data_IF_836348935286
#
_entry.id   IF_836348935286
#
_cell.length_a   1.000
_cell.length_b   1.000
_cell.length_c   1.000
_cell.angle_alpha   90.00
_cell.angle_beta   90.00
_cell.angle_gamma   90.00
#
_symmetry.space_group_name_H-M   'P 1'
#
loop_
_entity.id
_entity.type
_entity.pdbx_description
1 polymer ?
#
# COMPACT_ATOMS: atom_id res chain seq x y z
N UNK A 1 1.49 -30.55 -14.74
CA UNK A 1 -0.05 -30.23 -13.65
C UNK A 1 0.97 -29.92 -12.19
N UNK A 2 0.42 -29.17 -11.59
CA UNK A 2 1.01 -28.75 -10.20
C UNK A 2 0.35 -29.69 -8.94
N UNK A 3 1.69 -30.06 -8.49
CA UNK A 3 1.30 -31.08 -7.49
C UNK A 3 0.67 -30.44 -6.23
N UNK A 4 -0.31 -31.53 -5.80
CA UNK A 4 -0.88 -30.88 -4.12
C UNK A 4 -0.05 -30.08 -3.58
N UNK A 5 1.01 -30.92 -3.05
CA UNK A 5 2.22 -30.32 -1.79
C UNK A 5 2.50 -29.10 -2.29
N UNK A 6 3.32 -28.46 -4.23
CA UNK A 6 3.35 -26.94 -4.59
C UNK A 6 1.90 -26.09 -4.51
N UNK A 7 0.57 -27.01 -4.63
CA UNK A 7 -0.53 -25.91 -4.25
C UNK A 7 -0.65 -25.64 -2.60
N UNK A 8 -0.63 -26.70 -2.07
CA UNK A 8 -0.27 -25.86 -0.39
C UNK A 8 0.88 -25.02 0.25
N UNK A 9 1.77 -24.88 -0.45
CA UNK A 9 2.72 -24.09 -0.67
C UNK A 9 2.42 -22.51 -1.19
N UNK A 10 1.77 -22.95 -2.49
CA UNK A 10 1.75 -21.60 -2.82
C UNK A 10 0.88 -20.82 -2.22
N UNK A 11 -0.79 -21.06 -1.61
CA UNK A 11 -1.70 -21.08 -0.93
C UNK A 11 -1.20 -20.62 0.46
N UNK A 12 -0.56 -21.46 0.69
CA UNK A 12 -0.20 -21.15 2.80
C UNK A 12 0.89 -20.00 2.51
N UNK A 13 1.17 -18.68 1.37
CA UNK A 13 1.51 -17.59 0.91
C UNK A 13 0.49 -16.78 1.44
N UNK A 14 -0.73 -16.89 1.00
CA UNK A 14 -2.12 -16.06 1.65
C UNK A 14 -1.99 -15.76 3.04
N UNK A 15 -1.42 -16.37 4.11
CA UNK A 15 -0.98 -16.22 5.26
C UNK A 15 0.12 -15.26 6.00
N UNK A 16 0.02 -14.16 6.24
CA UNK A 16 1.28 -13.62 6.59
C UNK A 16 2.45 -14.51 7.48
N UNK A 17 2.25 -15.17 8.42
CA UNK A 17 3.19 -16.50 8.91
C UNK A 17 3.88 -16.72 8.14
N UNK A 18 3.80 -17.87 6.64
CA UNK A 18 4.01 -18.59 6.21
C UNK A 18 5.44 -17.78 5.48
N UNK A 19 4.49 -16.05 4.89
CA UNK A 19 5.10 -15.30 4.05
C UNK A 19 6.27 -14.82 4.62
N UNK A 20 6.21 -14.65 6.40
CA UNK A 20 7.47 -14.20 7.23
C UNK A 20 8.89 -15.52 7.31
N UNK A 21 8.21 -16.55 7.39
CA UNK A 21 8.99 -17.53 7.09
C UNK A 21 9.82 -17.85 5.82
N UNK A 22 9.37 -17.47 5.36
CA UNK A 22 9.81 -18.18 3.48
C UNK A 22 10.24 -17.22 2.94
N UNK A 23 9.64 -15.80 3.29
CA UNK A 23 10.71 -14.52 2.77
C UNK A 23 10.05 -14.04 1.40
N UNK A 24 8.62 -15.23 1.27
CA UNK A 24 8.27 -15.08 -0.32
C UNK A 24 6.50 -14.56 -0.58
N UNK A 25 5.59 -13.92 -1.52
CA UNK A 25 4.68 -13.23 -1.80
C UNK A 25 4.75 -13.38 -3.11
N UNK A 26 3.06 -13.55 -2.81
CA UNK A 26 2.50 -13.97 -4.17
C UNK A 26 1.53 -12.43 -4.92
N UNK A 27 1.91 -12.35 -6.46
CA UNK A 27 1.68 -11.49 -6.85
C UNK A 27 0.73 -12.24 -8.59
N UNK A 28 -0.24 -11.47 -8.00
CA UNK A 28 -1.51 -12.14 -10.06
C UNK A 28 -1.26 -11.47 -10.58
N UNK A 29 -1.40 -11.26 -12.05
CA UNK A 29 -2.07 -10.60 -12.61
C UNK A 29 -1.33 -10.36 -14.30
N UNK A 30 -1.66 -9.60 -15.06
CA UNK A 30 -0.51 -9.53 -16.20
C UNK A 30 0.21 -8.52 -16.32
N UNK A 31 -0.81 -7.78 -15.91
CA UNK A 31 0.22 -6.16 -15.69
C UNK A 31 0.93 -6.12 -14.45
N UNK A 32 0.74 -6.87 -13.59
CA UNK A 32 1.74 -6.66 -12.22
C UNK A 32 2.96 -7.46 -12.31
N UNK A 33 2.35 -8.91 -13.25
CA UNK A 33 3.74 -9.55 -13.11
C UNK A 33 4.77 -8.42 -14.33
N UNK A 34 4.50 -8.07 -15.65
CA UNK A 34 4.91 -8.00 -16.41
C UNK A 34 5.51 -6.61 -16.08
N UNK A 35 5.04 -5.66 -15.16
CA UNK A 35 5.83 -4.76 -14.51
C UNK A 35 6.98 -5.45 -13.74
N UNK A 36 7.07 -6.46 -13.14
CA UNK A 36 8.13 -7.26 -12.05
C UNK A 36 8.90 -7.70 -12.62
N UNK A 37 8.97 -8.14 -14.16
CA UNK A 37 9.64 -8.67 -15.31
C UNK A 37 10.90 -7.34 -15.71
N UNK A 38 10.47 -6.28 -15.70
CA UNK A 38 10.92 -5.36 -16.14
C UNK A 38 11.70 -4.42 -15.36
N UNK A 39 11.36 -4.92 -13.47
CA UNK A 39 12.20 -4.37 -13.00
C UNK A 39 12.68 -5.37 -12.01
N UNK A 40 14.24 -4.75 -12.72
CA UNK A 40 15.52 -5.77 -11.64
C UNK A 40 15.54 -5.87 -10.22
N UNK A 41 14.89 -4.85 -9.40
CA UNK A 41 14.75 -4.71 -8.25
C UNK A 41 14.33 -5.27 -7.19
N UNK A 42 13.13 -6.15 -8.51
CA UNK A 42 12.34 -7.08 -7.62
C UNK A 42 12.91 -8.63 -8.48
N UNK A 43 12.94 -9.63 -7.09
CA UNK A 43 13.88 -10.72 -7.48
C UNK A 43 12.22 -12.03 -7.42
N UNK A 44 12.03 -11.78 -8.90
CA UNK A 44 11.11 -13.55 -9.27
C UNK A 44 11.38 -14.91 -8.53
N UNK A 45 10.79 -15.12 -7.46
CA UNK A 45 11.50 -16.78 -7.35
C UNK A 45 11.05 -17.68 -8.54
N UNK A 46 9.80 -17.46 -8.68
CA UNK A 46 9.07 -18.55 -9.90
C UNK A 46 7.47 -18.04 -10.61
N UNK A 47 7.72 -18.32 -11.83
CA UNK A 47 6.22 -17.97 -12.45
C UNK A 47 5.40 -18.77 -12.81
N UNK A 48 3.69 -18.98 -12.77
CA UNK A 48 3.41 -19.89 -13.22
C UNK A 48 2.15 -19.39 -14.14
N UNK A 49 2.54 -19.89 -15.37
CA UNK A 49 1.53 -19.11 -16.30
C UNK A 49 0.22 -19.65 -17.71
N UNK A 50 -0.43 -19.21 -18.00
CA UNK A 50 -0.68 -19.84 -19.19
C UNK A 50 -0.13 -19.94 -20.68
N UNK A 51 -0.79 -20.81 -21.49
CA UNK A 51 0.07 -20.87 -22.58
C UNK A 51 -0.49 -19.32 -22.96
N UNK A 52 -1.53 -18.69 -22.80
CA UNK A 52 -1.61 -17.84 -24.14
C UNK A 52 -0.83 -16.47 -23.39
N UNK A 53 -0.43 -16.60 -22.04
CA UNK A 53 0.51 -15.65 -21.45
C UNK A 53 1.80 -15.71 -21.57
N UNK A 54 2.53 -16.91 -21.90
CA UNK A 54 3.21 -17.19 -22.22
C UNK A 54 4.24 -16.65 -23.97
N UNK A 55 2.88 -17.04 -24.77
CA UNK A 55 3.07 -16.55 -25.98
C UNK A 55 2.95 -14.99 -26.17
N UNK A 56 3.17 -14.12 -25.57
CA UNK A 56 3.24 -12.29 -25.28
C UNK A 56 4.29 -11.99 -24.41
N UNK A 57 4.76 -12.69 -23.44
CA UNK A 57 5.59 -12.58 -22.65
C UNK A 57 7.40 -13.07 -22.95
N UNK A 58 8.07 -11.84 -23.23
CA UNK A 58 9.76 -12.83 -22.60
C UNK A 58 9.70 -13.11 -21.62
N UNK A 59 10.72 -14.11 -20.51
CA UNK A 59 10.53 -14.57 -19.46
C UNK A 59 12.18 -14.33 -20.14
N UNK A 60 13.15 -13.77 -18.95
CA UNK A 60 14.64 -13.98 -18.83
C UNK A 60 14.94 -15.76 -18.58
N UNK A 61 15.73 -15.64 -19.11
CA UNK A 61 16.07 -17.49 -19.08
C UNK A 61 16.53 -17.82 -18.03
N UNK A 62 16.77 -16.86 -16.54
CA UNK A 62 17.05 -16.88 -15.03
C UNK A 62 16.09 -16.98 -14.56
N UNK A 63 14.46 -16.89 -14.82
CA UNK A 63 13.55 -16.84 -13.70
C UNK A 63 13.22 -18.18 -13.88
N UNK A 64 12.74 -18.68 -13.43
CA UNK A 64 12.32 -20.16 -13.22
C UNK A 64 10.75 -19.96 -13.90
N UNK A 65 10.11 -20.88 -14.58
CA UNK A 65 8.56 -20.43 -15.27
C UNK A 65 8.37 -21.27 -15.49
N UNK A 66 7.04 -21.87 -15.28
CA UNK A 66 5.98 -23.51 -15.49
C UNK A 66 5.22 -22.92 -16.02
N UNK A 67 4.84 -23.64 -16.99
CA UNK A 67 3.44 -23.69 -18.43
C UNK A 67 2.28 -24.87 -17.23
N UNK A 68 0.94 -23.71 -16.85
CA UNK A 68 -0.08 -24.27 -16.55
C UNK A 68 -1.42 -24.38 -16.97
N UNK A 69 -1.99 -25.24 -16.97
CA UNK A 69 -3.07 -25.28 -17.41
C UNK A 69 -4.23 -24.24 -16.86
N UNK A 70 -5.20 -23.23 -17.40
CA UNK A 70 -6.22 -22.51 -16.48
C UNK A 70 -6.81 -23.22 -15.15
N UNK A 71 -7.06 -24.59 -15.28
CA UNK A 71 -7.60 -25.28 -13.91
C UNK A 71 -6.58 -25.56 -13.23
N UNK A 72 -5.30 -25.45 -13.43
CA UNK A 72 -4.12 -25.64 -12.13
C UNK A 72 -3.82 -24.29 -11.77
N UNK A 73 -3.90 -23.26 -12.46
CA UNK A 73 -3.58 -21.96 -12.11
C UNK A 73 -4.50 -21.62 -11.34
N UNK A 74 -5.85 -21.90 -11.17
CA UNK A 74 -7.20 -21.48 -10.32
C UNK A 74 -7.18 -21.97 -8.93
N UNK A 75 -6.52 -23.23 -8.76
CA UNK A 75 -5.77 -23.80 -7.92
C UNK A 75 -5.09 -23.43 -7.30
N UNK A 76 -4.13 -22.58 -7.69
CA UNK A 76 -3.03 -21.70 -6.80
C UNK A 76 -3.37 -20.84 -6.87
N UNK A 77 -4.43 -19.97 -7.21
CA UNK A 77 -4.14 -18.40 -7.62
C UNK A 77 -5.12 -18.03 -6.22
N UNK A 78 -4.93 -16.72 -5.56
CA UNK A 78 -5.82 -16.61 -4.26
C UNK A 78 -7.21 -15.45 -4.58
N UNK A 79 -7.59 -14.98 -6.22
CA UNK A 79 -8.81 -15.00 -6.67
C UNK A 79 -9.56 -15.45 -6.71
N UNK A 80 -10.69 -14.49 -6.92
CA UNK A 80 -11.97 -15.07 -7.45
C UNK A 80 -11.84 -15.78 -8.65
N UNK A 81 -11.87 -14.80 -9.37
CA UNK A 81 -11.48 -14.81 -10.69
C UNK A 81 -9.87 -15.05 -10.76
N UNK A 82 -9.00 -16.26 -11.67
CA UNK A 82 -8.05 -15.80 -11.42
C UNK A 82 -7.73 -15.16 -12.72
N UNK A 83 -6.27 -14.68 -13.33
CA UNK A 83 -5.68 -13.98 -13.81
C UNK A 83 -4.64 -14.98 -15.16
N UNK A 84 -4.14 -15.03 -15.78
CA UNK A 84 -3.07 -15.84 -16.77
C UNK A 84 -1.97 -15.82 -15.69
N UNK A 85 -1.43 -15.29 -15.47
CA UNK A 85 -0.27 -15.46 -14.56
C UNK A 85 -0.44 -15.36 -13.42
N UNK A 86 0.55 -16.10 -12.47
CA UNK A 86 1.17 -15.92 -10.60
C UNK A 86 2.53 -15.81 -10.40
N UNK A 87 3.10 -14.96 -10.56
CA UNK A 87 4.46 -14.89 -9.96
C UNK A 87 4.69 -15.40 -8.29
N UNK A 88 5.66 -15.99 -7.76
CA UNK A 88 5.89 -15.86 -6.23
C UNK A 88 7.03 -15.01 -6.67
N UNK A 89 7.42 -13.85 -5.70
CA UNK A 89 8.30 -13.02 -5.84
C UNK A 89 8.78 -12.91 -4.26
N UNK A 90 10.26 -12.69 -4.04
CA UNK A 90 10.80 -12.41 -2.79
C UNK A 90 10.70 -10.91 -2.43
N UNK A 91 10.14 -10.89 -1.52
CA UNK A 91 10.26 -9.97 0.26
C UNK A 91 11.66 -9.20 0.18
N UNK A 92 11.35 -8.04 -0.22
CA UNK A 92 12.38 -7.14 -0.48
C UNK A 92 13.27 -6.81 0.92
N UNK A 93 14.72 -6.65 1.48
CA UNK A 93 14.70 -5.96 2.80
C UNK A 93 14.77 -4.36 2.24
N UNK A 94 14.09 -3.85 3.85
CA UNK A 94 14.03 -2.41 3.35
C UNK A 94 14.06 -1.51 4.58
N UNK A 95 15.75 -0.76 4.89
CA UNK A 95 15.67 0.12 5.71
C UNK A 95 15.54 1.32 5.84
N UNK A 96 14.76 1.84 7.24
CA UNK A 96 14.17 2.91 7.03
C UNK A 96 15.25 4.29 7.47
N UNK A 97 16.37 3.94 7.40
CA UNK A 97 17.58 4.60 7.50
C UNK A 97 17.66 5.99 6.75
N UNK A 98 16.97 5.83 5.53
CA UNK A 98 17.66 6.23 4.03
C UNK A 98 16.15 7.37 3.37
N UNK A 99 15.58 7.00 4.33
CA UNK A 99 14.34 8.09 4.08
C UNK A 99 14.48 10.07 3.94
N UNK A 100 14.42 10.28 2.61
CA UNK A 100 14.39 11.56 2.31
C UNK A 100 13.62 12.07 2.71
N UNK A 101 13.22 13.24 3.43
CA UNK A 101 11.72 13.79 4.14
C UNK A 101 12.13 15.06 3.66
N UNK A 102 12.71 15.43 3.07
CA UNK A 102 12.98 16.94 2.40
C UNK A 102 12.21 16.98 0.93
N UNK A 103 11.64 18.67 1.21
CA UNK A 103 10.60 18.84 -0.29
C UNK A 103 9.95 17.50 -0.90
N UNK A 104 8.94 16.85 0.24
CA UNK A 104 8.42 16.21 -0.46
C UNK A 104 7.35 15.81 0.81
N UNK A 105 6.66 15.28 0.26
CA UNK A 105 5.16 14.42 1.41
C UNK A 105 5.74 13.36 1.38
N UNK A 106 5.31 13.01 2.94
CA UNK A 106 5.48 11.53 3.13
C UNK A 106 3.92 11.47 4.36
N UNK A 107 3.65 10.17 3.78
CA UNK A 107 2.55 9.64 4.52
C UNK A 107 3.36 8.72 6.11
N UNK A 108 2.20 8.91 7.39
CA UNK A 108 2.25 8.05 8.08
C UNK A 108 0.76 7.28 8.30
N UNK A 109 1.00 5.97 8.28
CA UNK A 109 -0.26 5.17 8.66
C UNK A 109 -0.87 4.50 9.49
N UNK A 110 -1.86 5.15 10.54
CA UNK A 110 -1.68 5.01 11.75
C UNK A 110 -2.60 4.01 12.08
N UNK A 111 -3.13 2.87 11.85
CA UNK A 111 -3.68 1.27 12.39
C UNK A 111 -4.63 1.31 10.97
N UNK A 112 -4.23 1.57 9.93
CA UNK A 112 -4.81 1.30 8.78
C UNK A 112 -5.20 -0.49 8.34
N UNK A 113 -6.11 -1.14 9.02
CA UNK A 113 -6.55 -2.43 8.77
C UNK A 113 -7.14 -2.92 7.72
N UNK A 114 -7.88 -2.31 6.60
CA UNK A 114 -8.84 -2.78 5.67
C UNK A 114 -6.96 -2.56 4.76
N UNK A 115 -7.49 -4.11 3.76
CA UNK A 115 -5.95 -4.22 2.65
C UNK A 115 -6.75 -3.53 1.73
N UNK A 116 -8.49 -3.38 1.21
CA UNK A 116 -8.16 -2.54 0.45
C UNK A 116 -8.09 -1.43 -0.02
N UNK A 117 -8.17 -0.61 1.79
CA UNK A 117 -7.64 0.95 1.77
C UNK A 117 -6.16 1.16 1.57
N UNK A 118 -5.33 0.33 2.41
CA UNK A 118 -4.12 0.20 2.09
C UNK A 118 -3.42 0.22 0.50
N UNK A 119 -4.16 -0.40 -0.11
CA UNK A 119 -3.90 -0.51 -1.55
C UNK A 119 -4.03 0.16 -2.30
N UNK A 120 -5.69 0.98 -1.94
CA UNK A 120 -5.91 2.33 -2.73
C UNK A 120 -4.92 3.45 -2.18
N UNK A 121 -4.19 2.98 -0.78
CA UNK A 121 -3.44 4.70 -0.52
C UNK A 121 -1.94 4.40 -0.92
N UNK A 122 -1.75 3.34 -1.62
CA UNK A 122 -0.32 3.20 -1.98
C UNK A 122 -0.89 3.74 -3.17
N UNK A 123 -1.81 3.36 -4.05
CA UNK A 123 -1.85 3.84 -5.27
C UNK A 123 -2.46 5.04 -5.46
N UNK A 124 -2.29 5.83 -5.05
CA UNK A 124 -3.12 7.13 -4.63
C UNK A 124 -1.92 7.98 -4.28
N UNK A 125 -0.52 7.67 -3.29
CA UNK A 125 0.57 8.20 -2.67
C UNK A 125 1.18 7.66 -4.64
N UNK A 126 1.44 6.98 -5.07
CA UNK A 126 1.81 6.41 -6.11
C UNK A 126 1.41 7.52 -7.14
N UNK A 127 0.23 8.06 -7.38
CA UNK A 127 -0.11 8.74 -8.48
C UNK A 127 0.16 10.00 -7.90
N UNK A 128 0.42 10.69 -6.89
CA UNK A 128 0.83 11.93 -6.43
C UNK A 128 2.16 12.42 -6.33
N UNK A 129 3.29 10.83 -6.40
CA UNK A 129 4.44 11.27 -6.19
C UNK A 129 5.12 11.19 -4.96
N UNK A 130 4.05 10.49 -3.97
CA UNK A 130 5.18 9.90 -2.42
C UNK A 130 5.61 8.92 -2.77
N UNK A 131 6.55 8.83 -2.12
CA UNK A 131 7.91 7.77 -2.40
C UNK A 131 7.71 6.59 -1.42
N UNK A 132 7.70 7.47 -0.37
CA UNK A 132 7.57 7.34 1.58
C UNK A 132 6.59 6.92 2.10
N UNK A 133 6.05 5.95 2.25
CA UNK A 133 4.86 5.77 3.45
C UNK A 133 5.39 5.09 4.75
N UNK A 134 5.02 5.38 6.21
CA UNK A 134 5.17 5.15 7.54
C UNK A 134 3.85 3.98 7.93
N UNK A 135 3.99 3.02 8.08
CA UNK A 135 3.05 2.17 8.69
C UNK A 135 3.02 2.23 10.71
N UNK A 136 2.08 2.11 11.15
CA UNK A 136 2.25 1.08 12.39
C UNK A 136 2.51 -0.07 12.43
N UNK A 137 2.84 -0.29 13.27
CA UNK A 137 3.19 -1.99 13.38
C UNK A 137 1.67 -2.87 13.19
N UNK A 138 0.55 -2.24 13.56
CA UNK A 138 -0.94 -2.94 13.68
C UNK A 138 -1.27 -2.28 12.27
N UNK A 139 -0.68 -1.28 11.24
CA UNK A 139 -1.56 -1.56 10.03
C UNK A 139 -1.11 -3.22 8.84
N UNK A 140 -2.43 -3.34 8.46
CA UNK A 140 -2.01 -4.27 7.44
C UNK A 140 -0.78 -4.20 6.85
N UNK A 141 0.00 -5.91 6.58
CA UNK A 141 1.00 -6.14 5.93
C UNK A 141 0.54 -5.65 4.44
N UNK A 142 1.58 -4.85 3.77
CA UNK A 142 1.73 -4.67 2.47
C UNK A 142 1.96 -5.78 1.37
N UNK A 143 2.48 -7.00 1.73
CA UNK A 143 2.66 -8.14 1.25
C UNK A 143 1.15 -9.08 1.33
N UNK A 144 -0.23 -8.89 1.94
CA UNK A 144 -1.00 -9.25 1.93
C UNK A 144 -1.85 -8.98 0.73
N UNK A 145 -2.21 -10.46 -0.01
CA UNK A 145 -2.78 -10.49 -0.91
C UNK A 145 -3.95 -9.44 -1.92
N UNK A 146 -4.67 -9.18 -0.62
CA UNK A 146 -5.39 -8.27 -1.64
C UNK A 146 -5.11 -6.59 -1.31
N UNK A 147 -3.89 -6.42 -0.37
CA UNK A 147 -3.23 -5.18 -0.93
C UNK A 147 -1.93 -5.16 -2.23
N UNK A 148 -1.96 -5.93 -2.26
CA UNK A 148 -0.62 -6.41 -3.74
C UNK A 148 -1.57 -5.65 -4.62
N UNK A 149 -3.21 -6.96 -4.89
CA UNK A 149 -4.13 -6.72 -5.55
C UNK A 149 -4.62 -4.94 -6.26
N UNK A 150 -4.93 -4.89 -4.66
CA UNK A 150 -5.74 -3.27 -4.85
C UNK A 150 -4.59 -2.22 -5.27
N UNK A 151 -3.29 -2.48 -4.78
CA UNK A 151 -2.60 -1.49 -5.24
C UNK A 151 -2.15 -1.01 -6.34
N UNK A 152 -2.33 -1.67 -7.78
CA UNK A 152 -2.31 -2.48 -9.17
C UNK A 152 -0.94 -2.41 -9.42
N UNK A 153 0.10 -2.52 -8.80
CA UNK A 153 1.56 -2.28 -9.17
C UNK A 153 2.16 -1.26 -7.55
N UNK A 154 1.74 -0.34 -7.47
CA UNK A 154 1.70 0.86 -6.67
C UNK A 154 3.08 -0.21 -5.73
N UNK A 155 3.36 -0.76 -4.91
CA UNK A 155 3.93 -1.54 -4.09
C UNK A 155 5.56 -1.94 -4.16
N UNK A 156 5.25 -1.60 -5.92
CA UNK A 156 7.15 -1.67 -6.40
C UNK A 156 7.61 -0.08 -6.58
N UNK A 157 6.87 0.82 -6.51
CA UNK A 157 7.33 2.14 -6.88
C UNK A 157 7.11 3.10 -5.17
N UNK A 158 6.51 2.37 -4.26
CA UNK A 158 6.13 2.66 -3.12
C UNK A 158 7.14 2.27 -2.04
N UNK A 159 8.43 2.98 -1.75
CA UNK A 159 8.50 2.31 -0.18
C UNK A 159 7.81 2.43 1.15
N UNK A 160 7.51 1.63 1.43
CA UNK A 160 6.59 0.84 2.91
C UNK A 160 7.59 0.13 4.02
N UNK A 161 7.47 1.39 5.08
CA UNK A 161 8.08 0.93 6.61
C UNK A 161 7.36 0.90 7.44
N UNK A 162 7.67 0.04 8.05
CA UNK A 162 6.73 -0.67 9.39
C UNK A 162 7.62 -0.48 10.91
N UNK A 163 7.10 0.77 11.79
CA UNK A 163 7.91 0.96 12.79
C UNK A 163 6.99 1.56 14.02
N UNK A 164 7.06 2.15 15.08
CA UNK A 164 6.68 2.78 15.53
C UNK A 164 6.53 4.29 15.24
N UNK A 165 5.35 4.35 14.97
CA UNK A 165 5.16 5.97 14.53
C UNK A 165 5.61 6.88 15.83
N UNK A 166 5.47 6.91 17.13
CA UNK A 166 5.61 7.84 17.94
C UNK A 166 7.28 7.78 17.94
N UNK A 167 8.06 6.67 18.03
CA UNK A 167 9.32 6.59 17.53
C UNK A 167 9.97 7.27 16.71
N UNK A 168 9.47 7.41 15.33
CA UNK A 168 9.62 8.14 14.01
C UNK A 168 9.01 9.73 14.33
N UNK A 169 8.19 10.35 14.68
CA UNK A 169 7.81 11.40 15.23
C UNK A 169 8.73 12.40 15.97
N UNK A 170 9.50 11.14 16.93
CA UNK A 170 10.47 12.08 17.51
C UNK A 170 11.61 12.46 17.63
N UNK A 171 12.37 11.51 16.15
CA UNK A 171 13.12 11.42 15.21
C UNK A 171 12.90 12.57 13.96
N UNK A 172 12.06 13.20 14.08
CA UNK A 172 11.75 14.42 13.13
C UNK A 172 12.45 15.50 13.91
N UNK A 173 12.75 16.49 12.56
CA UNK A 173 13.61 17.98 13.33
C UNK A 173 12.29 18.75 13.94
N UNK A 174 12.42 19.39 14.87
CA UNK A 174 11.11 20.24 15.85
C UNK A 174 10.34 20.84 14.75
N UNK A 175 10.70 21.67 13.77
CA UNK A 175 10.05 22.42 12.92
C UNK A 175 9.63 21.93 11.74
N UNK A 176 9.56 20.60 11.82
CA UNK A 176 9.32 19.58 10.90
C UNK A 176 7.72 19.43 10.51
N UNK A 177 6.93 19.83 9.24
CA UNK A 177 5.71 20.06 8.80
C UNK A 177 4.86 18.79 9.20
N UNK A 178 4.06 18.49 10.91
CA UNK A 178 3.22 16.90 11.05
C UNK A 178 1.97 17.61 10.52
N UNK A 179 1.65 16.99 9.63
CA UNK A 179 0.03 17.10 9.11
C UNK A 179 -1.14 16.08 10.05
N UNK A 180 -1.77 16.09 10.33
CA UNK A 180 -3.19 15.44 10.45
C UNK A 180 -4.55 15.41 10.12
N UNK A 181 -4.99 14.36 9.33
CA UNK A 181 -6.35 14.46 8.60
C UNK A 181 -7.37 13.91 9.80
N UNK A 182 -7.94 15.12 10.43
CA UNK A 182 -8.79 15.30 11.44
C UNK A 182 -10.53 15.44 11.18
N UNK A 183 -11.15 15.77 12.03
CA UNK A 183 -12.75 15.84 11.97
C UNK A 183 -12.65 17.75 12.74
N UNK A 184 -11.88 17.78 13.38
CA UNK A 184 -11.72 19.21 13.64
C UNK A 184 -10.51 20.04 13.45
N UNK A 185 -10.28 20.66 12.49
CA UNK A 185 -9.12 20.43 11.79
C UNK A 185 -9.37 22.37 10.73
N UNK A 186 -8.16 22.59 10.58
CA UNK A 186 -8.14 23.72 9.12
C UNK A 186 -9.19 23.15 7.97
N UNK A 187 -10.21 24.10 7.40
CA UNK A 187 -10.43 23.63 6.08
C UNK A 187 -9.56 23.27 5.28
N UNK A 188 -8.83 22.45 4.54
CA UNK A 188 -8.00 22.43 3.76
C UNK A 188 -8.14 23.20 2.37
N UNK A 189 -9.42 23.76 2.01
CA UNK A 189 -9.26 24.30 1.13
C UNK A 189 -9.61 25.98 0.61
N UNK A 190 -8.96 26.69 2.51
CA UNK A 190 -8.78 27.68 2.85
C UNK A 190 -7.72 27.58 3.57
N UNK A 191 -6.23 26.88 4.19
CA UNK A 191 -5.60 26.62 4.27
C UNK A 191 -4.28 26.94 3.53
N UNK A 192 -3.21 27.23 4.28
CA UNK A 192 -1.84 27.65 3.35
C UNK A 192 -0.87 26.44 3.57
N UNK A 193 -1.32 25.16 3.18
CA UNK A 193 -0.69 23.74 3.65
C UNK A 193 0.92 23.91 3.27
N UNK A 194 2.09 23.14 3.81
CA UNK A 194 3.04 23.23 4.05
C UNK A 194 3.42 22.64 2.66
N UNK A 195 4.74 22.98 1.49
CA UNK A 195 4.83 22.51 0.49
C UNK A 195 5.89 20.97 0.67
N UNK A 196 6.04 20.83 1.76
CA UNK A 196 6.64 19.74 2.49
C UNK A 196 5.97 18.82 3.92
N UNK A 197 6.20 18.21 4.32
CA UNK A 197 5.86 17.37 5.43
C UNK A 197 5.29 15.84 5.49
N UNK A 198 4.83 15.04 7.03
CA UNK A 198 4.37 14.50 6.98
C UNK A 198 2.74 14.17 7.19
N UNK A 199 1.90 13.58 6.70
CA UNK A 199 1.04 13.63 6.36
C UNK A 199 -0.11 12.30 7.17
N UNK A 200 -0.47 12.17 8.43
CA UNK A 200 -1.21 11.31 9.12
C UNK A 200 -2.83 11.09 8.83
N UNK A 201 -2.31 9.69 8.65
CA UNK A 201 -3.65 9.30 7.92
C UNK A 201 -4.19 8.22 8.91
N UNK A 202 -5.34 8.09 10.06
CA UNK A 202 -5.30 7.41 11.04
C UNK A 202 -6.70 6.35 11.05
N UNK A 203 -6.99 5.40 11.52
CA UNK A 203 -7.72 4.41 11.43
C UNK A 203 -9.38 4.64 11.43
N UNK A 204 -9.65 4.14 10.10
CA UNK A 204 -11.12 4.19 9.80
C UNK A 204 -12.44 4.78 10.51
N UNK A 205 -12.23 4.00 11.75
CA UNK A 205 -13.45 4.10 12.95
C UNK A 205 -12.69 4.85 14.79
N UNK A 206 -11.63 5.09 14.45
CA UNK A 206 -10.83 5.46 15.55
C UNK A 206 -9.81 6.63 15.95
N UNK A 207 -9.76 7.25 14.50
CA UNK A 207 -8.99 8.13 13.75
C UNK A 207 -7.64 7.92 13.82
N UNK A 208 -6.83 9.22 14.24
CA UNK A 208 -5.53 9.07 15.15
C UNK A 208 -4.91 8.42 16.06
N UNK A 209 -4.52 7.86 16.84
CA UNK A 209 -4.01 7.51 17.75
C UNK A 209 -3.27 8.76 19.00
N UNK A 210 -4.20 9.09 20.08
CA UNK A 210 -4.45 10.13 20.98
C UNK A 210 -2.70 10.28 20.93
N UNK A 211 -1.87 9.55 21.19
CA UNK A 211 -0.29 9.21 21.50
C UNK A 211 0.45 10.19 20.24
N UNK A 212 -0.49 10.10 19.31
CA UNK A 212 0.34 10.92 18.40
C UNK A 212 0.02 12.57 17.81
N UNK A 213 -1.45 12.68 18.36
CA UNK A 213 -1.78 14.35 18.12
C UNK A 213 -1.30 15.33 18.69
N UNK A 214 -0.21 14.97 19.85
CA UNK A 214 0.76 15.77 20.07
C UNK A 214 2.00 16.47 19.43
N UNK A 215 2.03 15.33 18.28
CA UNK A 215 2.86 16.05 17.18
C UNK A 215 2.33 16.96 15.87
N UNK A 216 1.28 16.19 15.78
CA UNK A 216 0.53 17.30 14.98
C UNK A 216 0.72 18.98 15.11
N UNK A 217 1.10 19.52 13.89
CA UNK A 217 1.37 20.88 13.68
C UNK A 217 -0.15 21.53 12.87
N UNK A 218 -0.33 20.70 11.78
CA UNK A 218 -1.24 20.93 10.92
C UNK A 218 -2.52 20.14 11.31
N UNK A 219 -3.94 20.53 11.51
CA UNK A 219 -4.89 19.46 11.84
C UNK A 219 -5.87 20.14 10.69
N UNK A 220 -5.73 19.23 10.02
CA UNK A 220 -6.37 19.12 8.53
C UNK A 220 -8.02 18.65 8.52
N UNK A 221 -8.70 19.52 8.11
CA UNK A 221 -10.04 18.92 7.73
C UNK A 221 -10.74 18.85 6.75
N UNK A 222 -11.41 17.96 5.60
CA UNK A 222 -12.08 18.31 4.92
C UNK A 222 -13.49 18.27 5.09
N UNK A 223 -13.84 19.69 4.82
CA UNK A 223 -14.92 20.04 5.37
C UNK A 223 -16.62 19.21 4.66
N UNK A 224 -17.69 18.73 5.46
CA UNK A 224 -18.45 18.46 5.74
C UNK A 224 -19.79 19.15 4.77
N UNK A 225 -20.02 19.15 4.23
CA UNK A 225 -21.31 19.63 3.31
C UNK A 225 -22.76 19.37 4.21
N UNK A 226 -23.23 20.34 5.23
CA UNK A 226 -24.14 19.55 5.62
C UNK A 226 -25.22 20.66 4.92
N UNK A 227 -26.20 19.52 4.13
CA UNK A 227 -27.57 19.89 3.73
C UNK A 227 -28.90 20.19 4.57
N UNK A 228 -29.57 21.56 4.42
CA UNK A 228 -30.62 22.16 5.19
C UNK A 228 -31.34 21.08 5.07
N UNK A 229 -32.28 20.91 6.42
CA UNK A 229 -33.28 19.47 6.44
C UNK A 229 -32.66 17.94 6.72
N UNK A 230 -31.37 17.73 6.15
CA UNK A 230 -31.01 16.06 6.58
C UNK A 230 -30.37 16.55 8.47
N UNK A 231 -30.87 14.91 9.33
CA UNK A 231 -30.55 14.85 10.52
C UNK A 231 -29.53 13.82 10.81
N UNK A 232 -29.09 13.28 9.16
CA UNK A 232 -27.79 11.98 9.65
C UNK A 232 -27.23 12.36 8.34
N UNK A 233 -25.67 12.38 8.85
CA UNK A 233 -24.64 12.82 8.44
C UNK A 233 -23.61 11.33 8.28
N UNK A 234 -22.89 11.01 7.33
CA UNK A 234 -21.68 10.39 7.41
C UNK A 234 -20.26 10.47 8.95
N UNK A 235 -20.33 10.07 9.60
CA UNK A 235 -19.35 10.15 10.57
C UNK A 235 -17.81 10.66 10.31
N UNK A 236 -17.74 9.78 8.66
CA UNK A 236 -16.27 9.84 8.43
C UNK A 236 -15.91 9.41 7.21
N UNK A 237 -15.23 10.24 5.94
CA UNK A 237 -14.46 9.95 4.88
C UNK A 237 -14.38 8.18 5.14
N UNK A 238 -14.23 7.48 4.07
CA UNK A 238 -13.01 6.21 4.17
C UNK A 238 -11.72 6.53 4.48
N UNK A 239 -10.49 5.56 4.63
CA UNK A 239 -9.48 6.62 4.74
C UNK A 239 -8.74 6.73 3.38
N UNK A 240 -9.00 5.58 2.61
CA UNK A 240 -8.33 5.94 1.19
C UNK A 240 -8.60 7.01 0.19
N UNK A 241 -10.18 7.58 0.50
CA UNK A 241 -10.79 8.58 0.04
C UNK A 241 -10.10 9.87 0.15
N UNK A 242 -10.34 10.03 1.84
CA UNK A 242 -9.56 11.41 2.54
C UNK A 242 -7.95 11.06 2.53
N UNK A 243 -7.50 10.56 2.09
CA UNK A 243 -5.81 10.25 1.53
C UNK A 243 -5.61 11.13 0.28
N UNK A 244 -6.63 10.59 -0.85
CA UNK A 244 -6.60 11.26 -1.99
C UNK A 244 -7.11 12.65 -2.49
N UNK A 245 -8.46 13.29 -0.95
CA UNK A 245 -8.63 14.39 -1.85
C UNK A 245 -7.50 15.22 -0.73
N UNK A 246 -6.64 15.06 0.21
CA UNK A 246 -5.84 15.95 1.06
C UNK A 246 -4.36 15.66 -0.42
N UNK A 247 -3.89 14.37 -0.35
CA UNK A 247 -3.12 14.52 -1.18
C UNK A 247 -3.13 15.51 -2.99
N UNK A 248 -4.38 15.34 -3.43
CA UNK A 248 -4.44 15.87 -4.74
C UNK A 248 -4.54 17.22 -4.10
N UNK A 249 -4.95 17.80 -2.79
CA UNK A 249 -4.53 19.61 -2.52
C UNK A 249 -3.19 19.42 -2.41
N UNK A 250 -2.15 18.91 -1.24
CA UNK A 250 -0.74 19.29 -1.35
C UNK A 250 -0.57 19.07 -2.71
N UNK A 251 -0.47 18.31 -3.43
CA UNK A 251 0.20 17.97 -4.96
C UNK A 251 -0.26 19.25 -5.52
N UNK A 252 -0.77 20.98 -5.76
CA UNK A 252 -0.96 21.81 -6.45
C UNK A 252 0.10 22.45 -6.15
N UNK A 253 0.95 22.54 -5.10
CA UNK A 253 2.20 23.42 -4.72
C UNK A 253 3.20 23.07 -5.10
#
# INVERSE_FOLDING_TARGET
MVTASRIKQIKSLSQKKFRKESGLFVAEGDKVVSELLENAHWKIHQIFATDTWFDKQSIPANIPAERVSPKDLSRISTLVTPNNVLAIVKIPERILGNIRLQKRHTLLLDNIQDPGNFGTILRTADWFGVENIICSENTVELYNPKVIQASMGSFMRVNVFYTSPEKFLKSLPSDFPVMGAMLEGENIYQSNLPKEGLLIIGNESKGISPDLTKYITHKLEIPLIRQKGKRIFPDSLNAAVASGIILSHLSKH
#
